data_IF_497965005789
#
_entry.id   IF_497965005789
#
_cell.length_a   1.000
_cell.length_b   1.000
_cell.length_c   1.000
_cell.angle_alpha   90.00
_cell.angle_beta   90.00
_cell.angle_gamma   90.00
#
_symmetry.space_group_name_H-M   'P 1'
#
loop_
_entity.id
_entity.type
_entity.pdbx_description
1 polymer ?
#
# COMPACT_ATOMS: atom_id res chain seq x y z
N UNK A 1 -3.03 7.14 -20.35
CA UNK A 1 -2.41 6.28 -19.72
C UNK A 1 -3.97 5.69 -18.51
N UNK A 2 -3.87 4.74 -18.14
CA UNK A 2 -5.10 4.68 -17.50
C UNK A 2 -4.80 4.77 -15.83
N UNK A 3 -5.62 5.87 -15.38
CA UNK A 3 -5.06 6.20 -13.71
C UNK A 3 -5.20 4.72 -12.75
N UNK A 4 -3.97 4.33 -12.03
CA UNK A 4 -4.56 3.07 -11.40
C UNK A 4 -4.90 3.68 -10.03
N UNK A 5 -6.28 2.59 -9.90
CA UNK A 5 -7.11 3.13 -8.88
C UNK A 5 -6.71 1.89 -8.13
N UNK A 6 -7.16 2.27 -6.79
CA UNK A 6 -7.77 0.64 -5.89
C UNK A 6 -9.46 0.63 -5.84
N UNK A 7 -9.50 -0.34 -6.90
CA UNK A 7 -10.94 -0.88 -6.51
C UNK A 7 -10.64 -1.95 -6.88
N UNK A 8 -11.41 -2.85 -5.62
CA UNK A 8 -11.08 -3.89 -5.10
C UNK A 8 -12.33 -4.76 -5.07
N UNK A 9 -12.76 -5.95 -4.93
CA UNK A 9 -13.15 -7.22 -5.28
C UNK A 9 -14.10 -7.01 -4.04
N UNK A 10 -15.49 -7.27 -4.31
CA UNK A 10 -16.62 -7.37 -2.91
C UNK A 10 -16.06 -8.48 -1.99
N UNK A 11 -14.78 -9.41 -1.88
CA UNK A 11 -14.81 -10.81 -1.78
C UNK A 11 -13.47 -10.37 -0.63
N UNK A 12 -12.96 -9.38 -1.38
CA UNK A 12 -11.76 -8.54 -0.29
C UNK A 12 -12.11 -7.88 0.88
N UNK A 13 -13.25 -7.72 0.82
CA UNK A 13 -13.75 -6.73 1.66
C UNK A 13 -14.85 -7.45 2.90
N UNK A 14 -15.51 -8.42 2.62
CA UNK A 14 -15.77 -9.36 3.34
C UNK A 14 -14.49 -10.39 4.00
N UNK A 15 -13.91 -10.61 3.50
CA UNK A 15 -12.55 -11.16 4.25
C UNK A 15 -11.55 -10.56 5.25
N UNK A 16 -11.83 -9.08 5.00
CA UNK A 16 -11.40 -8.35 5.89
C UNK A 16 -12.23 -7.97 6.60
N UNK A 17 -13.26 -7.90 6.59
CA UNK A 17 -13.86 -7.58 7.81
C UNK A 17 -14.58 -8.52 8.94
N UNK A 18 -14.12 -9.98 7.97
CA UNK A 18 -14.34 -11.39 9.08
C UNK A 18 -12.91 -11.49 9.69
N UNK A 19 -11.90 -10.99 9.22
CA UNK A 19 -10.83 -11.31 10.06
C UNK A 19 -10.42 -10.58 10.99
N UNK A 20 -11.17 -9.10 10.89
CA UNK A 20 -11.52 -8.14 11.80
C UNK A 20 -12.37 -8.46 12.86
N UNK A 21 -13.55 -9.26 13.20
CA UNK A 21 -14.60 -9.79 13.64
C UNK A 21 -13.94 -10.92 14.67
N UNK A 22 -13.09 -12.06 14.17
CA UNK A 22 -12.14 -12.87 14.41
C UNK A 22 -10.95 -12.77 15.12
N UNK A 23 -10.64 -11.27 14.85
CA UNK A 23 -9.18 -11.08 15.42
C UNK A 23 -9.22 -11.17 17.16
N UNK A 24 -8.13 -10.96 18.05
CA UNK A 24 -7.94 -10.98 18.93
C UNK A 24 -8.70 -9.63 19.90
N UNK A 25 -9.11 -9.85 20.61
CA UNK A 25 -9.81 -8.92 21.85
C UNK A 25 -9.68 -7.63 21.34
N UNK A 26 -8.15 -7.04 21.65
CA UNK A 26 -7.93 -5.91 21.40
C UNK A 26 -7.67 -4.87 20.08
N UNK A 27 -7.86 -5.82 19.10
CA UNK A 27 -7.71 -5.27 17.49
C UNK A 27 -9.34 -5.33 17.48
N UNK A 28 -10.32 -6.09 17.77
CA UNK A 28 -11.68 -5.68 18.20
C UNK A 28 -12.51 -4.66 18.70
N UNK A 29 -11.40 -4.82 20.24
CA UNK A 29 -12.00 -3.35 20.58
C UNK A 29 -11.49 -2.51 20.10
N UNK A 30 -10.51 -2.04 19.25
CA UNK A 30 -10.40 -1.05 18.54
C UNK A 30 -11.20 -0.74 17.17
N UNK A 31 -11.46 -1.67 16.90
CA UNK A 31 -12.21 -1.61 15.55
C UNK A 31 -13.66 -1.14 16.12
N UNK A 32 -14.52 -2.19 17.23
CA UNK A 32 -15.58 -0.69 17.95
C UNK A 32 -15.66 0.31 18.14
N UNK A 33 -14.65 0.63 18.65
CA UNK A 33 -14.22 2.10 19.21
C UNK A 33 -14.57 3.00 17.50
N UNK A 34 -13.70 2.49 16.51
CA UNK A 34 -13.98 3.17 15.54
C UNK A 34 -15.39 3.23 14.79
N UNK A 35 -15.78 2.40 14.63
CA UNK A 35 -17.35 1.75 13.93
C UNK A 35 -18.15 2.87 14.46
N UNK A 36 -18.24 3.20 16.29
CA UNK A 36 -18.90 3.71 16.99
C UNK A 36 -18.75 5.48 16.76
N UNK A 37 -17.46 5.76 16.12
CA UNK A 37 -17.23 7.47 15.84
C UNK A 37 -18.29 7.84 14.61
N UNK A 38 -18.80 6.93 13.85
CA UNK A 38 -19.91 6.85 12.91
C UNK A 38 -21.44 6.22 13.27
N UNK A 39 -21.47 5.40 14.57
CA UNK A 39 -22.56 5.44 15.06
C UNK A 39 -23.38 3.99 14.44
N UNK A 40 -21.64 2.92 14.44
CA UNK A 40 -21.90 1.82 14.29
C UNK A 40 -21.04 0.73 15.24
N UNK A 41 -21.81 -0.62 15.10
CA UNK A 41 -21.31 -1.98 16.26
C UNK A 41 -20.91 -2.32 15.16
N UNK A 42 -20.19 -3.56 16.03
CA UNK A 42 -19.50 -5.23 15.03
C UNK A 42 -20.59 -5.90 14.43
N UNK A 43 -22.00 -5.55 14.82
CA UNK A 43 -23.10 -6.54 14.16
C UNK A 43 -23.42 -5.82 13.00
N UNK A 44 -23.39 -4.59 13.03
CA UNK A 44 -23.42 -3.93 11.76
C UNK A 44 -22.16 -4.35 10.86
N UNK A 45 -20.94 -4.15 11.27
CA UNK A 45 -19.33 -4.74 10.59
C UNK A 45 -19.85 -6.38 10.37
N UNK A 46 -20.50 -6.94 10.82
CA UNK A 46 -21.09 -8.35 10.20
C UNK A 46 -21.98 -8.48 9.10
N UNK A 47 -23.07 -7.52 9.36
CA UNK A 47 -23.69 -7.50 8.34
C UNK A 47 -23.00 -6.69 6.81
N UNK A 48 -21.95 -6.09 7.03
CA UNK A 48 -21.26 -5.58 6.18
C UNK A 48 -20.71 -6.46 5.12
N UNK A 49 -20.27 -7.10 6.13
CA UNK A 49 -18.94 -8.32 5.52
C UNK A 49 -20.18 -9.59 4.47
N UNK A 50 -21.43 -9.56 5.38
CA UNK A 50 -22.46 -10.43 4.74
C UNK A 50 -22.97 -10.27 3.45
N UNK A 51 -22.69 -8.68 3.31
CA UNK A 51 -23.48 -8.75 1.93
C UNK A 51 -22.71 -8.24 1.06
N UNK A 52 -21.29 -7.89 1.29
CA UNK A 52 -19.92 -7.99 -0.05
C UNK A 52 -20.07 -9.21 -0.08
N UNK A 53 -20.41 -10.41 0.42
CA UNK A 53 -19.95 -11.82 0.30
C UNK A 53 -20.72 -12.33 -0.53
N UNK A 54 -22.53 -11.69 -0.29
CA UNK A 54 -23.54 -11.82 -1.07
C UNK A 54 -23.39 -11.40 -2.42
N UNK A 55 -23.40 -10.50 -2.51
CA UNK A 55 -22.79 -9.51 -3.72
C UNK A 55 -21.86 -10.55 -4.67
N UNK A 56 -20.68 -10.61 -4.05
CA UNK A 56 -19.63 -11.70 -4.55
C UNK A 56 -20.40 -13.11 -5.34
N UNK A 57 -21.21 -13.75 -4.50
CA UNK A 57 -21.46 -14.73 -4.70
C UNK A 57 -22.48 -14.57 -6.02
N UNK A 58 -23.04 -13.40 -6.04
CA UNK A 58 -23.66 -12.85 -6.86
C UNK A 58 -23.04 -12.70 -8.54
N UNK A 59 -22.36 -12.41 -8.46
CA UNK A 59 -21.13 -12.09 -9.53
C UNK A 59 -20.10 -13.36 -10.00
N UNK A 60 -20.24 -14.33 -9.31
CA UNK A 60 -19.32 -15.43 -9.74
C UNK A 60 -19.60 -15.90 -11.23
N UNK A 61 -21.42 -16.48 -11.60
CA UNK A 61 -20.99 -16.76 -12.91
C UNK A 61 -20.88 -15.60 -14.46
N UNK A 62 -20.25 -14.77 -13.74
CA UNK A 62 -19.94 -13.95 -14.54
C UNK A 62 -18.67 -13.43 -14.65
N UNK A 63 -17.64 -13.76 -13.53
CA UNK A 63 -15.98 -13.18 -13.48
C UNK A 63 -15.32 -14.42 -13.96
N UNK A 64 -14.36 -13.58 -14.50
CA UNK A 64 -13.59 -14.39 -15.26
C UNK A 64 -12.31 -13.02 -15.59
N UNK A 65 -10.44 -13.55 -15.91
CA UNK A 65 -9.92 -13.12 -15.60
C UNK A 65 -9.81 -11.11 -16.26
N UNK A 66 -11.04 -11.29 -17.11
CA UNK A 66 -10.94 -10.15 -18.13
C UNK A 66 -12.05 -9.23 -17.43
N UNK A 67 -13.00 -9.66 -17.09
CA UNK A 67 -14.16 -9.02 -16.46
C UNK A 67 -14.28 -8.64 -14.44
N UNK A 68 -13.35 -9.47 -14.11
CA UNK A 68 -13.18 -9.04 -12.71
C UNK A 68 -12.51 -7.54 -12.38
N UNK A 69 -12.56 -7.24 -13.08
CA UNK A 69 -12.45 -5.54 -12.90
C UNK A 69 -13.64 -4.53 -13.02
N UNK A 70 -14.17 -5.15 -13.97
CA UNK A 70 -15.78 -4.07 -14.08
C UNK A 70 -16.69 -4.53 -12.96
N UNK A 71 -16.18 -5.63 -11.97
CA UNK A 71 -17.08 -5.78 -10.85
C UNK A 71 -16.24 -5.11 -9.63
N UNK A 72 -14.97 -4.61 -9.65
CA UNK A 72 -14.81 -4.60 -8.36
C UNK A 72 -15.27 -3.12 -7.81
N UNK A 73 -15.34 -3.25 -6.32
CA UNK A 73 -16.10 -2.01 -5.86
C UNK A 73 -15.18 -0.62 -6.03
N UNK A 74 -15.87 0.56 -5.67
CA UNK A 74 -15.85 1.74 -6.13
C UNK A 74 -14.59 2.10 -5.08
N UNK A 75 -13.14 2.94 -5.22
CA UNK A 75 -11.95 3.30 -4.38
C UNK A 75 -12.83 3.34 -3.02
N UNK A 76 -13.77 4.26 -2.61
CA UNK A 76 -14.57 4.78 -1.72
C UNK A 76 -14.71 3.46 -0.52
N UNK A 77 -14.90 2.73 -0.69
CA UNK A 77 -15.01 1.30 -0.05
C UNK A 77 -13.59 0.91 0.07
N UNK A 78 -12.38 1.14 -0.41
CA UNK A 78 -11.15 0.89 0.20
C UNK A 78 -10.71 1.91 1.13
N UNK A 79 -11.21 3.35 1.11
CA UNK A 79 -10.92 3.87 1.70
C UNK A 79 -11.61 3.95 3.29
N UNK A 80 -12.61 3.80 2.87
CA UNK A 80 -13.50 3.27 4.81
C UNK A 80 -13.17 1.76 4.99
N UNK A 81 -12.72 1.10 4.66
CA UNK A 81 -11.77 0.19 5.03
C UNK A 81 -10.18 -0.04 5.79
N UNK A 82 -9.31 1.05 4.96
CA UNK A 82 -8.19 1.64 5.08
C UNK A 82 -8.30 3.25 6.65
N UNK A 83 -9.73 3.86 6.61
CA UNK A 83 -10.09 4.26 7.79
C UNK A 83 -10.05 3.42 9.12
N UNK A 84 -10.75 2.32 8.92
CA UNK A 84 -11.39 0.94 10.02
C UNK A 84 -9.55 0.85 10.45
N UNK A 85 -8.82 0.33 9.03
CA UNK A 85 -7.41 -0.67 9.65
C UNK A 85 -6.24 0.63 10.23
N UNK A 86 -6.32 2.10 9.78
CA UNK A 86 -5.74 3.27 10.55
C UNK A 86 -6.13 2.98 12.08
N UNK A 87 -7.54 2.71 12.76
CA UNK A 87 -7.69 2.50 14.26
C UNK A 87 -6.85 1.89 14.90
N UNK A 88 -6.23 0.73 13.85
CA UNK A 88 -5.13 -0.30 14.51
C UNK A 88 -3.67 0.06 14.36
N UNK A 89 -3.29 1.44 13.61
CA UNK A 89 -1.72 1.98 13.66
C UNK A 89 -1.13 1.68 15.01
N UNK A 90 -1.85 1.86 15.97
CA UNK A 90 -0.72 1.64 17.40
C UNK A 90 -0.55 0.27 17.56
N UNK A 91 -1.26 -0.85 17.29
CA UNK A 91 -0.71 -1.97 17.68
C UNK A 91 0.39 -2.32 16.65
N UNK A 92 0.58 -3.86 17.01
CA UNK A 92 2.01 -4.77 16.08
C UNK A 92 1.36 -4.66 14.55
N UNK A 93 2.57 -5.02 13.99
CA UNK A 93 2.55 -5.01 12.61
C UNK A 93 1.76 -5.73 11.92
N UNK A 94 1.10 -5.43 10.66
CA UNK A 94 -0.12 -5.56 9.91
C UNK A 94 0.45 -7.05 9.40
N UNK A 95 1.50 -7.35 8.97
CA UNK A 95 1.57 -8.78 7.51
C UNK A 95 1.38 -9.59 8.46
N UNK A 96 0.76 -10.26 9.20
CA UNK A 96 0.06 -11.16 9.01
C UNK A 96 -1.43 -11.20 8.97
N UNK A 97 -2.38 -10.00 9.17
CA UNK A 97 -3.09 -9.55 8.84
C UNK A 97 -3.34 -9.50 6.90
N UNK A 98 -2.33 -8.78 6.71
CA UNK A 98 -2.18 -8.52 4.89
C UNK A 98 -1.99 -10.12 4.67
N UNK A 99 -1.27 -10.95 4.88
CA UNK A 99 -1.16 -12.76 4.30
C UNK A 99 -2.64 -13.08 4.72
N UNK A 100 -3.43 -13.19 5.93
CA UNK A 100 -4.70 -13.62 5.64
C UNK A 100 -5.80 -13.75 5.61
N UNK A 101 -5.24 -12.62 4.73
CA UNK A 101 -6.34 -11.50 4.22
C UNK A 101 -6.07 -11.90 2.54
N UNK A 102 -5.07 -12.12 2.00
CA UNK A 102 -4.22 -12.12 0.66
C UNK A 102 -4.44 -14.20 0.26
N UNK A 103 -4.24 -14.62 1.70
CA UNK A 103 -4.36 -16.25 1.32
C UNK A 103 -6.19 -16.75 1.52
N UNK A 104 -6.93 -15.65 1.96
CA UNK A 104 -8.12 -16.39 1.53
C UNK A 104 -8.76 -15.90 0.61
N UNK A 105 -8.37 -14.73 0.31
CA UNK A 105 -9.05 -14.44 -1.69
C UNK A 105 -8.22 -15.26 -2.68
N UNK A 106 -7.14 -15.51 -2.43
CA UNK A 106 -6.68 -16.37 -3.15
C UNK A 106 -7.59 -18.30 -3.05
N UNK A 107 -8.06 -18.47 -2.04
CA UNK A 107 -8.71 -19.39 -1.66
C UNK A 107 -10.43 -19.44 -2.67
N UNK A 108 -10.59 -18.07 -2.33
CA UNK A 108 -12.00 -17.83 -3.15
C UNK A 108 -11.91 -18.23 -4.75
N UNK A 109 -10.52 -17.47 -4.83
CA UNK A 109 -10.12 -17.90 -6.75
C UNK A 109 -10.03 -19.11 -7.42
N UNK A 110 -9.11 -19.58 -6.47
CA UNK A 110 -8.79 -21.26 -6.88
C UNK A 110 -10.00 -22.15 -6.91
N UNK A 111 -11.62 -21.84 -7.16
CA UNK A 111 -12.59 -22.61 -7.25
C UNK A 111 -13.13 -21.77 -8.07
N UNK A 112 -13.02 -20.88 -8.16
CA UNK A 112 -13.96 -19.97 -9.58
C UNK A 112 -13.40 -20.44 -11.20
N UNK A 113 -14.07 -21.15 -11.58
CA UNK A 113 -14.62 -21.15 -13.15
C UNK A 113 -14.01 -19.77 -13.71
N UNK A 114 -12.97 -19.95 -14.61
CA UNK A 114 -12.55 -18.47 -15.50
C UNK A 114 -11.34 -18.20 -14.85
N UNK A 115 -11.29 -17.88 -13.48
CA UNK A 115 -10.01 -17.71 -12.56
C UNK A 115 -8.96 -18.42 -12.44
N UNK A 116 -9.14 -19.55 -12.65
CA UNK A 116 -7.87 -20.85 -12.31
C UNK A 116 -7.31 -20.75 -13.40
N UNK A 117 -5.69 -21.14 -12.84
CA UNK A 117 -4.55 -20.93 -13.71
C UNK A 117 -4.16 -19.64 -14.56
N UNK A 118 -5.21 -18.22 -14.10
CA UNK A 118 -4.61 -16.91 -14.81
C UNK A 118 -4.29 -15.97 -13.59
N UNK A 119 -3.12 -15.15 -14.05
CA UNK A 119 -3.00 -14.06 -12.59
C UNK A 119 -4.10 -13.77 -12.43
N UNK A 120 -3.88 -13.32 -11.24
CA UNK A 120 -5.38 -12.65 -10.42
C UNK A 120 -4.95 -11.35 -10.71
N UNK A 121 -6.62 -10.90 -11.39
CA UNK A 121 -6.72 -9.39 -11.54
C UNK A 121 -6.06 -8.51 -10.33
N UNK A 122 -6.14 -7.25 -10.34
CA UNK A 122 -5.66 -5.86 -9.75
C UNK A 122 -6.93 -6.22 -8.68
N UNK A 123 -8.28 -6.25 -9.26
CA UNK A 123 -9.32 -6.41 -7.66
C UNK A 123 -9.03 -7.04 -6.76
N UNK A 124 -8.28 -8.18 -7.09
CA UNK A 124 -8.11 -9.57 -6.54
C UNK A 124 -6.55 -9.24 -5.22
N UNK A 125 -6.13 -8.78 -5.89
CA UNK A 125 -4.95 -8.67 -5.23
C UNK A 125 -4.26 -7.33 -3.78
N UNK A 126 -5.53 -7.69 -2.95
CA UNK A 126 -5.38 -7.25 -1.43
C UNK A 126 -3.91 -6.77 -0.88
N UNK A 127 -3.59 -6.04 -0.26
CA UNK A 127 -2.16 -5.64 0.62
C UNK A 127 -2.52 -4.79 1.74
N UNK A 128 -2.26 -5.20 2.85
CA UNK A 128 -1.76 -4.08 3.96
C UNK A 128 -0.43 -3.72 4.42
N UNK A 129 -0.44 -2.58 4.66
CA UNK A 129 0.56 -2.25 4.99
C UNK A 129 0.82 -0.87 5.69
N UNK A 130 1.14 -0.86 6.92
CA UNK A 130 1.69 0.67 7.77
C UNK A 130 -0.27 0.46 8.39
N UNK A 131 -0.96 -0.40 8.18
CA UNK A 131 -2.25 0.21 8.60
C UNK A 131 -3.15 0.51 7.45
N UNK A 132 -2.97 0.71 6.26
CA UNK A 132 -3.61 0.85 5.45
C UNK A 132 -3.70 0.21 3.76
N UNK A 133 -5.06 0.13 3.38
CA UNK A 133 -5.51 -0.93 2.74
C UNK A 133 -4.90 -0.47 0.79
N UNK A 134 -4.49 -1.30 0.21
CA UNK A 134 -4.64 -1.25 -1.02
C UNK A 134 -4.31 -2.26 -1.96
N UNK A 135 -3.71 -2.28 -3.22
CA UNK A 135 -3.74 -3.06 -4.22
C UNK A 135 -2.32 -3.35 -4.68
N UNK A 136 -2.18 -4.56 -4.67
CA UNK A 136 -0.72 -5.11 -5.35
C UNK A 136 -0.62 -5.24 -7.02
N UNK A 137 -0.13 -3.98 -7.53
CA UNK A 137 -0.08 -3.93 -8.92
C UNK A 137 0.82 -5.27 -9.23
N UNK A 138 0.11 -5.94 -10.78
CA UNK A 138 1.24 -7.10 -11.53
C UNK A 138 2.32 -6.54 -11.83
N UNK A 139 3.32 -6.74 -10.69
CA UNK A 139 4.46 -7.17 -11.44
C UNK A 139 5.64 -8.47 -11.00
N UNK A 140 6.60 -8.05 -11.33
CA UNK A 140 7.83 -9.54 -11.06
C UNK A 140 8.22 -8.97 -9.57
N UNK A 141 8.08 -7.68 -8.75
CA UNK A 141 8.25 -7.88 -7.39
C UNK A 141 7.38 -7.91 -6.76
N UNK A 142 7.24 -8.75 -5.61
CA UNK A 142 6.23 -9.66 -5.19
C UNK A 142 5.43 -8.34 -3.90
N UNK A 143 4.40 -8.16 -3.94
CA UNK A 143 3.63 -7.91 -3.10
C UNK A 143 4.02 -6.54 -3.40
N UNK A 144 4.78 -5.60 -4.58
CA UNK A 144 4.76 -4.01 -4.70
C UNK A 144 4.95 -3.62 -6.34
N UNK A 145 4.30 -2.81 -6.99
CA UNK A 145 4.11 -1.44 -6.05
C UNK A 145 2.53 -1.76 -5.33
N UNK A 146 2.37 -1.20 -4.50
CA UNK A 146 0.99 -0.81 -3.87
C UNK A 146 0.33 0.31 -4.26
N UNK A 147 -1.09 0.14 -5.22
CA UNK A 147 -1.79 1.39 -5.12
C UNK A 147 -2.73 1.67 -4.36
N UNK A 148 -2.62 2.76 -3.84
CA UNK A 148 -3.25 3.50 -2.29
C UNK A 148 -4.91 3.13 -2.44
N UNK A 149 -5.60 3.09 -1.58
CA UNK A 149 -6.85 3.09 -1.13
C UNK A 149 -7.20 4.75 -1.26
N UNK A 150 -6.45 5.62 -0.59
CA UNK A 150 -6.29 6.77 -0.50
C UNK A 150 -4.49 7.36 -0.45
N UNK A 151 -4.40 8.28 -1.28
CA UNK A 151 -3.49 8.98 -1.41
C UNK A 151 -3.39 10.27 -0.36
N UNK A 152 -1.84 10.47 0.06
CA UNK A 152 -2.00 11.45 0.74
C UNK A 152 -2.41 12.70 0.80
N UNK A 153 -2.51 13.61 1.82
CA UNK A 153 -3.36 14.96 1.64
C UNK A 153 -1.82 15.55 0.95
N UNK A 154 -0.78 15.60 0.98
CA UNK A 154 0.06 16.45 0.53
C UNK A 154 -0.16 15.87 -0.82
N UNK A 155 -0.66 17.30 -2.23
CA UNK A 155 -0.34 16.69 -3.44
C UNK A 155 1.00 16.47 -4.10
N UNK A 156 1.95 16.91 -3.54
CA UNK A 156 3.20 16.70 -4.06
C UNK A 156 3.94 15.63 -3.50
N UNK A 157 3.59 14.90 -2.52
CA UNK A 157 4.04 13.64 -1.57
C UNK A 157 2.85 12.66 -2.52
N UNK A 158 1.82 12.33 -3.18
CA UNK A 158 0.90 12.14 -3.48
C UNK A 158 1.34 11.86 -5.02
N UNK A 159 1.93 13.38 -5.67
CA UNK A 159 2.39 13.16 -7.35
C UNK A 159 3.73 12.11 -7.21
N UNK A 160 4.38 12.03 -6.47
CA UNK A 160 5.83 12.04 -6.25
C UNK A 160 5.83 10.56 -6.24
N UNK A 161 4.69 9.70 -5.20
CA UNK A 161 4.76 8.30 -5.05
C UNK A 161 3.67 7.78 -6.10
N UNK A 162 2.58 8.42 -7.06
CA UNK A 162 2.37 8.27 -8.11
C UNK A 162 3.24 7.97 -9.39
N UNK A 163 4.20 8.90 -9.52
CA UNK A 163 5.22 8.91 -10.33
C UNK A 163 6.21 7.81 -9.84
N UNK A 164 6.35 7.10 -8.55
CA UNK A 164 7.33 5.72 -8.30
C UNK A 164 6.39 4.81 -9.06
N UNK A 165 5.08 4.42 -8.65
CA UNK A 165 4.45 3.53 -8.74
C UNK A 165 3.87 2.95 -10.54
N UNK A 166 4.20 4.58 -11.07
CA UNK A 166 4.45 4.18 -12.66
C UNK A 166 5.34 4.05 -13.26
N UNK A 167 6.97 4.83 -12.45
CA UNK A 167 8.22 4.56 -12.79
C UNK A 167 8.28 2.43 -12.96
N UNK A 168 8.29 1.92 -11.67
CA UNK A 168 8.18 0.58 -11.01
C UNK A 168 7.06 -0.14 -12.22
N UNK A 169 5.77 -0.02 -12.52
CA UNK A 169 5.07 -0.69 -13.88
C UNK A 169 5.84 -0.56 -15.20
N UNK A 170 6.32 0.50 -15.63
CA UNK A 170 7.28 0.75 -16.72
C UNK A 170 8.70 -0.12 -16.81
N UNK A 171 9.23 0.05 -15.56
CA UNK A 171 10.58 -1.02 -15.68
C UNK A 171 10.18 -2.53 -15.42
N UNK A 172 8.74 -2.97 -14.89
CA UNK A 172 8.44 -4.37 -15.51
C UNK A 172 7.97 -5.09 -16.59
N UNK A 173 7.59 -3.86 -16.90
CA UNK A 173 7.24 -3.85 -18.82
C UNK A 173 8.22 -3.75 -19.82
N UNK A 174 9.35 -3.30 -19.54
CA UNK A 174 10.84 -3.16 -19.67
C UNK A 174 11.86 -4.27 -19.51
N UNK A 175 11.20 -4.95 -18.52
CA UNK A 175 12.75 -6.13 -17.84
C UNK A 175 13.25 -7.45 -18.78
N UNK A 176 12.67 -7.65 -19.93
CA UNK A 176 12.95 -8.32 -20.83
C UNK A 176 14.61 -8.22 -20.96
N UNK A 177 14.98 -7.50 -20.86
CA UNK A 177 16.64 -7.07 -21.20
C UNK A 177 17.03 -6.48 -19.72
N UNK A 178 18.24 -6.49 -19.15
CA UNK A 178 19.23 -5.70 -17.84
C UNK A 178 18.45 -4.54 -18.06
N UNK A 179 18.04 -4.21 -17.43
CA UNK A 179 17.57 -2.89 -17.42
C UNK A 179 18.92 -1.52 -17.34
N UNK A 180 19.10 -0.58 -18.07
CA UNK A 180 20.13 0.13 -17.39
C UNK A 180 19.95 0.85 -16.32
N UNK A 181 21.11 1.48 -15.72
CA UNK A 181 21.51 2.07 -14.39
C UNK A 181 20.86 2.91 -14.02
N UNK A 182 20.12 3.85 -15.20
CA UNK A 182 19.51 5.00 -15.07
C UNK A 182 17.99 4.96 -14.46
N UNK A 183 17.80 3.65 -14.74
CA UNK A 183 16.09 3.07 -14.21
C UNK A 183 16.76 2.90 -12.64
N UNK A 184 17.31 2.16 -12.49
CA UNK A 184 17.60 1.89 -11.12
C UNK A 184 18.33 3.16 -10.07
N UNK A 185 19.01 4.08 -10.44
CA UNK A 185 18.79 5.08 -9.52
C UNK A 185 17.92 6.03 -9.79
N UNK A 186 17.20 6.03 -10.58
CA UNK A 186 15.91 6.91 -10.82
C UNK A 186 14.93 6.45 -9.52
N UNK A 187 15.18 5.45 -8.73
CA UNK A 187 14.42 4.58 -7.68
C UNK A 187 14.98 5.46 -6.51
N UNK A 188 16.14 5.79 -6.05
CA UNK A 188 16.87 5.89 -5.46
C UNK A 188 16.57 7.25 -5.10
N UNK A 189 16.44 8.29 -5.99
CA UNK A 189 16.08 9.72 -6.46
C UNK A 189 15.12 9.89 -5.81
N UNK A 190 14.49 9.21 -6.28
CA UNK A 190 12.89 9.16 -6.03
C UNK A 190 11.95 8.94 -4.58
N UNK A 191 12.73 8.05 -4.62
CA UNK A 191 12.54 7.43 -2.84
C UNK A 191 13.41 8.21 -1.66
N UNK A 192 14.47 9.10 -1.99
CA UNK A 192 14.83 10.23 -1.37
C UNK A 192 14.12 11.35 -1.21
N UNK A 193 13.55 11.78 -2.40
CA UNK A 193 12.37 12.92 -2.35
C UNK A 193 11.82 12.52 -1.55
N UNK A 194 11.08 11.60 -1.56
CA UNK A 194 9.54 11.58 -0.93
C UNK A 194 9.97 10.97 0.59
N UNK A 195 11.32 10.29 0.70
CA UNK A 195 11.39 10.22 2.56
C UNK A 195 11.54 12.18 2.71
N UNK A 196 12.52 12.78 2.37
CA UNK A 196 12.90 14.11 2.79
C UNK A 196 11.55 15.31 2.93
N UNK A 197 10.47 14.74 1.93
CA UNK A 197 8.98 15.17 1.75
C UNK A 197 8.60 14.80 2.78
N UNK A 198 8.20 13.71 3.14
CA UNK A 198 7.74 13.16 4.66
C UNK A 198 7.84 13.47 5.86
N UNK A 199 9.46 13.89 6.09
CA UNK A 199 10.16 14.52 7.19
C UNK A 199 10.90 15.65 6.94
N UNK A 200 10.57 16.52 6.42
CA UNK A 200 11.42 17.77 5.96
C UNK A 200 12.77 17.88 7.68
N UNK A 201 13.66 17.87 7.06
CA UNK A 201 14.82 18.30 8.39
C UNK A 201 14.22 19.55 9.27
N UNK A 202 14.16 19.86 10.54
CA UNK A 202 14.24 21.02 10.64
C UNK A 202 15.05 22.44 10.59
N UNK A 203 14.79 23.22 10.76
CA UNK A 203 15.25 24.67 9.92
C UNK A 203 16.21 25.69 11.65
N UNK A 204 17.26 25.46 11.51
CA UNK A 204 18.34 26.15 10.26
C UNK A 204 19.34 24.89 10.32
N UNK A 205 19.71 24.35 8.78
CA UNK A 205 21.30 24.11 8.49
C UNK A 205 22.34 24.67 9.79
N UNK A 206 22.84 23.20 9.86
CA UNK A 206 23.00 22.76 9.66
C UNK A 206 23.41 21.03 9.59
N UNK A 207 22.66 20.36 10.62
CA UNK A 207 22.54 19.30 11.03
C UNK A 207 21.39 17.86 10.81
N UNK A 208 21.15 17.86 9.73
CA UNK A 208 19.66 16.94 9.85
C UNK A 208 19.52 16.87 7.97
N UNK A 209 20.27 16.25 7.02
CA UNK A 209 20.15 16.12 5.87
C UNK A 209 19.23 14.74 5.65
N UNK A 210 18.82 14.74 4.29
CA UNK A 210 18.09 13.49 4.25
C UNK A 210 18.65 12.25 5.07
N UNK A 211 19.27 11.70 5.69
CA UNK A 211 19.51 11.16 6.45
C UNK A 211 18.37 10.88 8.12
N UNK A 212 18.76 12.37 8.60
CA UNK A 212 17.93 12.76 9.29
C UNK A 212 16.03 12.30 8.97
N UNK A 213 15.65 12.41 8.24
CA UNK A 213 14.77 11.96 7.43
C UNK A 213 14.09 11.09 7.55
N UNK A 214 15.01 10.28 6.70
CA UNK A 214 15.52 8.55 6.99
C UNK A 214 15.42 7.68 8.29
N UNK A 215 15.98 8.23 9.09
CA UNK A 215 16.03 7.97 10.69
C UNK A 215 14.80 8.25 10.92
N UNK A 216 14.08 9.77 11.07
CA UNK A 216 12.89 10.18 11.38
C UNK A 216 11.77 9.01 11.41
N UNK A 217 11.74 8.34 9.84
CA UNK A 217 10.69 8.17 9.35
C UNK A 217 11.06 6.24 10.07
N UNK A 218 12.14 5.79 10.00
CA UNK A 218 12.57 4.26 10.49
C UNK A 218 12.24 4.32 12.08
N UNK A 219 12.58 5.89 12.75
CA UNK A 219 11.97 5.67 14.34
C UNK A 219 10.38 5.39 14.51
N UNK A 220 9.56 6.23 13.19
CA UNK A 220 8.18 5.80 13.43
C UNK A 220 7.85 4.83 13.11
N UNK A 221 8.23 4.01 12.00
CA UNK A 221 7.99 2.99 11.20
C UNK A 221 8.12 1.93 13.03
N UNK A 222 9.14 1.81 13.33
CA UNK A 222 9.47 0.75 14.43
C UNK A 222 8.66 0.01 15.25
N UNK A 223 7.05 0.10 15.38
CA UNK A 223 6.21 -0.33 15.82
C UNK A 223 5.23 -0.95 15.12
N UNK A 224 5.12 -0.66 13.66
CA UNK A 224 4.30 -1.17 12.47
C UNK A 224 4.86 -1.83 12.08
N UNK A 225 6.45 -2.76 11.81
CA UNK A 225 7.48 -3.35 11.26
C UNK A 225 7.73 -4.00 11.96
N UNK A 226 7.46 -5.78 11.95
CA UNK A 226 7.80 -6.87 12.16
C UNK A 226 9.90 -6.79 13.00
N UNK A 227 10.38 -7.53 13.24
CA UNK A 227 11.86 -6.91 13.64
C UNK A 227 12.77 -7.45 12.33
N UNK A 228 12.21 -8.34 11.69
CA UNK A 228 12.92 -9.05 10.69
C UNK A 228 12.74 -8.17 9.27
N UNK A 229 11.78 -7.11 9.18
CA UNK A 229 12.04 -6.44 7.95
C UNK A 229 12.58 -5.25 8.66
N UNK A 230 12.41 -4.83 9.46
CA UNK A 230 13.12 -3.91 10.39
C UNK A 230 14.71 -3.76 10.31
N UNK A 231 15.02 -4.76 10.73
CA UNK A 231 16.88 -5.16 10.72
C UNK A 231 16.66 -5.24 9.02
N UNK A 232 16.29 -5.45 8.14
CA UNK A 232 16.19 -5.57 6.65
C UNK A 232 16.57 -3.80 5.83
N UNK A 233 15.21 -3.32 6.13
CA UNK A 233 15.09 -1.89 6.17
C UNK A 233 16.67 -1.14 6.70
N UNK A 234 17.21 -1.30 8.19
CA UNK A 234 18.27 -0.95 8.63
C UNK A 234 19.19 -0.74 7.99
N UNK A 235 19.62 -2.26 7.69
CA UNK A 235 20.87 -2.76 6.32
C UNK A 235 20.86 -2.08 5.41
N UNK A 236 19.73 -1.80 4.45
CA UNK A 236 19.38 -1.31 3.34
C UNK A 236 20.01 -0.18 3.73
N UNK A 237 19.10 1.20 4.34
CA UNK A 237 19.95 2.80 4.61
C UNK A 237 21.47 2.34 5.03
N UNK A 238 21.92 2.01 5.72
CA UNK A 238 23.13 1.73 6.02
C UNK A 238 23.99 2.74 4.68
N UNK A 239 24.50 3.55 5.17
CA UNK A 239 25.56 4.23 3.58
C UNK A 239 24.46 4.39 2.71
N UNK A 240 23.17 4.56 3.01
CA UNK A 240 22.13 5.14 1.68
C UNK A 240 22.04 6.49 0.67
N UNK A 241 22.37 7.23 1.71
CA UNK A 241 22.50 8.56 1.75
C UNK A 241 24.08 9.00 0.60
N UNK A 242 24.77 7.69 1.00
CA UNK A 242 26.16 8.33 0.31
C UNK A 242 26.19 7.43 -1.33
N UNK A 243 25.28 6.29 -1.41
CA UNK A 243 25.09 5.84 -2.47
C UNK A 243 24.18 6.87 -3.04
N UNK A 244 23.25 7.36 -2.90
CA UNK A 244 22.08 8.18 -3.20
C UNK A 244 22.87 9.43 -3.97
N UNK A 245 24.12 9.81 -3.56
CA UNK A 245 24.28 11.03 -3.44
C UNK A 245 25.88 10.92 -4.85
N UNK A 246 26.39 9.28 -4.60
CA UNK A 246 27.41 8.81 -6.17
C UNK A 246 26.66 8.85 -7.30
N UNK A 247 25.17 8.69 -7.09
CA UNK A 247 24.23 8.31 -7.95
C UNK A 247 23.78 9.31 -8.81
N UNK A 248 24.00 10.82 -7.81
CA UNK A 248 23.41 12.42 -8.69
C UNK A 248 24.10 12.83 -8.98
N UNK A 249 25.55 12.69 -8.08
CA UNK A 249 27.08 14.17 -7.88
C UNK A 249 28.12 13.10 -8.59
N UNK A 250 28.52 13.54 -9.79
CA UNK A 250 29.54 12.75 -10.59
C UNK A 250 31.22 13.03 -10.01
N UNK A 251 31.28 13.99 -8.54
CA UNK A 251 32.36 14.50 -8.03
C UNK A 251 32.66 13.48 -6.99
N UNK A 252 34.00 12.51 -6.73
CA UNK A 252 34.54 11.88 -6.16
C UNK A 252 34.91 13.17 -5.15
N UNK A 253 34.48 13.25 -3.60
CA UNK A 253 34.26 13.63 -2.49
C UNK A 253 35.71 13.71 -1.62
N UNK A 254 36.50 14.23 -1.75
CA UNK A 254 38.19 13.96 -1.18
C UNK A 254 38.11 13.24 0.13
N UNK A 255 36.51 13.60 1.15
CA UNK A 255 36.41 12.34 2.60
C UNK A 255 35.37 11.84 1.78
N UNK A 256 34.54 11.53 1.05
CA UNK A 256 33.97 10.21 1.10
C UNK A 256 34.42 8.92 0.31
N UNK A 257 34.52 7.68 1.32
CA UNK A 257 35.58 6.72 0.19
C UNK A 257 35.52 6.41 -0.88
N UNK A 258 36.48 5.38 -1.42
CA UNK A 258 36.67 5.00 -2.34
C UNK A 258 35.42 4.52 -3.61
N UNK A 259 34.35 4.82 -3.06
CA UNK A 259 33.53 4.48 -3.38
C UNK A 259 32.76 4.98 -5.49
N UNK A 260 33.31 4.52 -6.51
CA UNK A 260 32.94 5.22 -7.52
C UNK A 260 31.44 5.35 -8.24
N UNK A 261 31.19 6.24 -9.15
CA UNK A 261 29.85 6.31 -9.77
C UNK A 261 29.65 4.68 -10.18
N UNK A 262 30.58 3.81 -11.30
CA UNK A 262 30.96 2.50 -11.58
C UNK A 262 30.48 1.65 -10.99
N UNK A 263 31.05 2.01 -9.46
CA UNK A 263 30.58 1.30 -8.20
C UNK A 263 28.93 1.14 -7.78
N UNK A 264 28.77 2.14 -7.31
CA UNK A 264 27.43 2.11 -7.02
C UNK A 264 26.48 2.31 -7.75
N UNK A 265 26.77 2.40 -9.59
CA UNK A 265 25.22 1.82 -10.36
C UNK A 265 25.35 0.01 -10.54
N UNK A 266 26.82 -0.74 -9.95
CA UNK A 266 26.78 -1.63 -9.82
C UNK A 266 25.39 -2.40 -9.05
N UNK A 267 25.40 -2.05 -7.41
CA UNK A 267 24.62 -1.90 -6.57
C UNK A 267 22.78 -1.66 -6.96
N UNK A 268 22.63 -1.22 -8.16
CA UNK A 268 21.55 -0.58 -8.55
C UNK A 268 20.90 -1.24 -10.02
N UNK A 269 21.39 -2.64 -10.28
CA UNK A 269 20.95 -3.25 -11.49
C UNK A 269 19.91 -4.12 -11.68
N UNK A 270 19.50 -4.44 -10.66
CA UNK A 270 18.33 -5.65 -10.33
C UNK A 270 17.10 -5.26 -9.41
N UNK A 271 16.37 -6.05 -9.14
CA UNK A 271 15.11 -5.55 -8.63
C UNK A 271 15.04 -5.79 -7.69
N UNK A 272 16.08 -6.90 -6.86
CA UNK A 272 16.64 -7.74 -5.87
C UNK A 272 17.24 -6.00 -5.09
N UNK A 273 17.83 -5.33 -6.08
CA UNK A 273 18.86 -4.23 -5.14
C UNK A 273 18.00 -3.08 -4.84
N UNK A 274 16.95 -2.87 -5.29
CA UNK A 274 16.51 -1.87 -5.29
C UNK A 274 14.63 -1.94 -4.16
N UNK A 275 14.62 -3.55 -3.76
CA UNK A 275 13.09 -3.94 -3.55
C UNK A 275 12.78 -3.65 -2.36
N UNK A 276 14.38 -2.93 -1.54
CA UNK A 276 14.18 -3.16 -0.07
C UNK A 276 13.94 -1.83 0.24
N UNK A 277 14.48 -0.84 -0.82
CA UNK A 277 14.17 0.70 -1.14
C UNK A 277 12.64 1.08 -1.19
N UNK A 278 12.10 0.17 -2.29
CA UNK A 278 10.74 0.06 -2.58
C UNK A 278 9.83 -0.56 -1.27
N UNK A 279 9.94 -1.37 -0.79
CA UNK A 279 9.36 -1.62 0.34
C UNK A 279 9.33 -0.49 1.70
N UNK A 280 10.39 -0.32 1.96
CA UNK A 280 10.73 0.92 2.93
C UNK A 280 9.90 2.22 2.60
N UNK A 281 9.83 2.86 1.31
CA UNK A 281 9.40 4.09 1.32
C UNK A 281 7.58 3.69 1.05
N UNK A 282 7.74 2.53 0.25
CA UNK A 282 5.88 2.24 -0.04
C UNK A 282 5.13 2.20 1.82
N UNK A 283 5.97 1.95 2.52
CA UNK A 283 5.54 1.68 4.58
C UNK A 283 5.83 3.28 4.71
N UNK A 284 6.36 3.92 4.53
CA UNK A 284 6.66 5.25 5.19
C UNK A 284 5.27 5.76 4.47
N UNK A 285 5.21 6.08 3.11
CA UNK A 285 3.93 6.90 2.82
C UNK A 285 2.40 6.18 3.20
N UNK A 286 2.51 4.69 3.48
CA UNK A 286 1.34 4.02 4.01
C UNK A 286 1.26 4.69 5.34
N UNK A 287 1.99 4.68 6.31
CA UNK A 287 2.38 4.97 7.64
C UNK A 287 1.32 6.75 7.37
N UNK A 288 1.92 7.17 6.58
CA UNK A 288 1.35 8.69 6.42
C UNK A 288 -0.05 8.52 6.37
N UNK A 289 -0.36 7.90 4.76
CA UNK A 289 -1.82 7.75 5.24
C UNK A 289 -2.79 7.20 6.11
N UNK A 290 -2.06 6.05 6.63
CA UNK A 290 -3.15 5.86 8.10
C UNK A 290 -2.76 6.95 8.97
N UNK A 291 -1.83 7.97 9.18
CA UNK A 291 -1.83 9.15 10.42
C UNK A 291 -2.88 9.87 10.00
N UNK A 292 -3.03 10.35 9.13
CA UNK A 292 -4.14 11.13 8.46
C UNK A 292 -5.47 10.66 8.41
N UNK A 293 -5.61 9.12 8.46
CA UNK A 293 -7.10 8.70 8.45
C UNK A 293 -7.00 8.26 9.68
N UNK A 294 -5.95 8.04 10.20
CA UNK A 294 -6.13 8.23 12.22
C UNK A 294 -6.73 9.57 12.90
N UNK A 295 -6.22 10.64 12.46
CA UNK A 295 -6.05 11.71 13.22
C UNK A 295 -7.77 12.50 12.59
N UNK A 296 -8.36 13.17 13.81
CA UNK A 296 -9.70 14.30 12.91
C UNK A 296 -8.79 15.75 12.49
N UNK A 297 -9.58 16.03 11.40
CA UNK A 297 -11.31 15.57 10.76
C UNK A 297 -10.97 14.22 9.93
N UNK A 298 -12.36 13.58 10.01
CA UNK A 298 -12.48 12.37 9.26
C UNK A 298 -12.70 12.80 7.59
N UNK A 299 -11.86 12.12 6.84
CA UNK A 299 -12.14 12.32 5.33
C UNK A 299 -13.29 12.86 4.79
N UNK A 300 -13.49 13.30 3.69
CA UNK A 300 -14.92 13.85 3.28
C UNK A 300 -15.39 12.23 2.77
N UNK A 301 -14.73 10.85 2.34
CA UNK A 301 -15.73 10.11 2.28
C UNK A 301 -15.85 9.20 3.46
N UNK A 302 -15.57 9.66 4.55
CA UNK A 302 -16.04 9.03 5.67
C UNK A 302 -16.76 9.82 6.50
N UNK A 303 -16.72 11.08 6.27
CA UNK A 303 -17.14 12.18 7.40
C UNK A 303 -19.14 12.09 7.92
N UNK A 304 -19.69 11.39 6.44
CA UNK A 304 -20.68 11.64 6.03
C UNK A 304 -21.69 10.43 6.26
N UNK A 305 -21.26 9.03 7.59
CA UNK A 305 -21.94 7.83 6.75
C UNK A 305 -21.99 7.22 5.75
N UNK A 306 -20.89 6.28 5.29
CA UNK A 306 -20.54 6.59 3.98
C UNK A 306 -21.58 4.93 3.40
N UNK A 307 -21.60 4.19 4.57
CA UNK A 307 -22.45 3.15 4.61
C UNK A 307 -23.66 2.99 3.79
N UNK A 308 -24.48 4.00 5.13
CA UNK A 308 -26.16 4.60 4.35
C UNK A 308 -26.35 5.27 2.72
N UNK A 309 -25.34 5.98 2.38
CA UNK A 309 -25.27 6.81 1.63
C UNK A 309 -25.21 6.49 0.50
N UNK A 310 -24.13 5.53 0.42
CA UNK A 310 -23.80 5.18 -1.04
C UNK A 310 -23.31 4.06 -1.03
N UNK A 311 -22.27 3.26 -0.23
CA UNK A 311 -21.76 1.59 -0.24
C UNK A 311 -22.48 1.11 -0.74
N UNK A 312 -23.41 0.68 0.41
CA UNK A 312 -24.70 -0.10 0.44
C UNK A 312 -25.20 -0.14 -0.71
N UNK A 313 -25.75 0.82 -1.43
CA UNK A 313 -26.48 0.82 -2.57
C UNK A 313 -25.60 0.88 -3.44
N UNK A 314 -24.40 0.77 -3.64
CA UNK A 314 -23.37 0.36 -4.91
C UNK A 314 -23.12 -1.53 -4.87
N UNK A 315 -23.67 -1.72 -3.68
CA UNK A 315 -23.37 -3.17 -3.21
C UNK A 315 -25.13 -3.90 -3.69
N UNK A 316 -25.67 -3.57 -3.71
CA UNK A 316 -27.29 -3.52 -3.72
C UNK A 316 -27.95 -3.44 -5.11
N UNK A 317 -27.68 -2.20 -5.77
CA UNK A 317 -27.38 -1.78 -7.03
C UNK A 317 -27.21 -2.29 -8.20
N UNK A 318 -25.93 -2.73 -7.76
CA UNK A 318 -24.96 -3.96 -9.11
C UNK A 318 -25.78 -5.56 -9.20
N UNK A 319 -26.39 -5.45 -8.72
CA UNK A 319 -27.32 -6.61 -8.82
C UNK A 319 -28.40 -6.78 -9.98
N UNK A 320 -28.85 -5.57 -10.48
CA UNK A 320 -29.74 -5.49 -11.69
C UNK A 320 -28.87 -5.01 -12.79
N UNK A 321 -27.80 -4.80 -12.88
CA UNK A 321 -27.63 -4.40 -14.34
C UNK A 321 -26.76 -5.77 -15.09
N UNK A 322 -26.82 -6.83 -14.02
CA UNK A 322 -26.12 -8.33 -14.81
C UNK A 322 -27.09 -9.15 -14.97
N UNK A 323 -28.68 -8.81 -14.94
CA UNK A 323 -29.72 -10.00 -15.22
C UNK A 323 -30.61 -9.20 -16.47
#
# INVERSE_FOLDING_TARGET
MVALKCELSPVVFAELYQQLLSSGRDLRESVELRLADLGYDLEDLQSWAELYRANWQAQLPYLNADTAGDFACSEEHAIVASWLLAGLRNHSDSSALSYALDTAVQQHTLGTTGLEGTPRPLSLLPVIRGWTLGAVAPTSVPNLPMVLARQPDDEAIAAAYQGLIEHVLHLDVAAEHPWPELMGSAIYVRAGGLAGALRPPPPPPPNHGLSWSIEKLMGESQRQISSSILSRLRSNWNGWVERRNVLTHVRLDEGMGSATFSAATALVRTWDDVETTLLAITHFVCQEVSMELFEPPLPAAVAKDPWRRYLKRELEDAWWMSA
#
